data_IF_463076667295
#
_entry.id   IF_463076667295
#
_cell.length_a   1.000
_cell.length_b   1.000
_cell.length_c   1.000
_cell.angle_alpha   90.00
_cell.angle_beta   90.00
_cell.angle_gamma   90.00
#
_symmetry.space_group_name_H-M   'P 1'
#
loop_
_entity.id
_entity.type
_entity.pdbx_description
1 polymer ?
#
# COMPACT_ATOMS: atom_id res chain seq x y z
N UNK A 1 -6.37 21.82 4.47
CA UNK A 1 -7.97 20.97 4.75
C UNK A 1 -7.35 19.38 5.30
N UNK A 2 -8.39 18.88 5.86
CA UNK A 2 -7.79 17.98 6.67
C UNK A 2 -7.82 17.27 5.75
N UNK A 3 -7.40 15.85 6.11
CA UNK A 3 -7.46 14.64 5.36
C UNK A 3 -8.89 14.00 5.86
N UNK A 4 -9.90 13.34 5.21
CA UNK A 4 -11.47 12.95 4.99
C UNK A 4 -11.34 11.58 6.15
N UNK A 5 -12.02 11.29 7.64
CA UNK A 5 -12.22 10.26 8.01
C UNK A 5 -11.65 9.20 7.46
N UNK A 6 -12.54 8.40 6.24
CA UNK A 6 -12.34 7.36 5.58
C UNK A 6 -10.90 7.28 5.16
N UNK A 7 -10.00 8.03 4.44
CA UNK A 7 -8.50 8.02 4.24
C UNK A 7 -8.06 7.95 5.35
N UNK A 8 -8.25 7.91 6.77
CA UNK A 8 -7.82 7.46 8.26
C UNK A 8 -7.89 6.61 8.36
N UNK A 9 -8.95 6.29 8.37
CA UNK A 9 -9.96 4.55 8.80
C UNK A 9 -8.95 3.64 7.78
N UNK A 10 -8.94 4.23 6.70
CA UNK A 10 -8.03 2.97 5.39
C UNK A 10 -6.47 3.21 5.53
N UNK A 11 -6.02 3.95 6.39
CA UNK A 11 -4.48 3.63 6.72
C UNK A 11 -4.60 2.91 8.24
N UNK A 12 -5.53 2.43 8.71
CA UNK A 12 -5.55 1.54 10.02
C UNK A 12 -5.90 0.01 9.08
N UNK A 13 -6.65 0.09 8.36
CA UNK A 13 -7.04 -1.16 7.25
C UNK A 13 -5.92 -1.93 6.77
N UNK A 14 -5.02 -0.68 6.37
CA UNK A 14 -3.74 -0.83 5.30
C UNK A 14 -2.89 -1.40 6.64
N UNK A 15 -2.89 -0.63 7.70
CA UNK A 15 -1.77 -0.97 8.78
C UNK A 15 -2.03 -2.70 9.00
N UNK A 16 -3.49 -3.02 9.49
CA UNK A 16 -3.48 -4.19 9.94
C UNK A 16 -3.44 -5.22 8.79
N UNK A 17 -3.31 -5.27 7.22
CA UNK A 17 -3.51 -5.73 6.31
C UNK A 17 -1.45 -6.37 6.25
N UNK A 18 -0.79 -5.26 6.28
CA UNK A 18 0.14 -4.91 5.95
C UNK A 18 1.13 -6.11 7.69
N UNK A 19 0.35 -5.90 8.73
CA UNK A 19 1.26 -6.77 9.61
C UNK A 19 0.46 -8.04 9.96
N UNK A 20 -0.66 -8.65 9.49
CA UNK A 20 -1.38 -9.71 9.40
C UNK A 20 -0.46 -10.57 8.26
N UNK A 21 0.03 -10.56 7.24
CA UNK A 21 0.82 -10.79 6.25
C UNK A 21 2.47 -10.32 6.50
N UNK A 22 2.93 -9.67 7.07
CA UNK A 22 4.20 -9.03 6.98
C UNK A 22 4.97 -10.71 8.40
N UNK A 23 4.09 -10.48 9.42
CA UNK A 23 4.71 -11.22 10.45
C UNK A 23 4.43 -13.13 10.03
N UNK A 24 3.88 -13.77 9.56
CA UNK A 24 4.14 -15.10 8.75
C UNK A 24 5.28 -14.87 7.65
N UNK A 25 5.17 -14.03 7.01
CA UNK A 25 6.75 -14.03 5.79
C UNK A 25 7.81 -13.40 6.82
N UNK A 26 7.65 -12.69 7.73
CA UNK A 26 9.25 -12.76 8.62
C UNK A 26 9.38 -14.20 9.15
N UNK A 27 8.89 -14.10 10.18
CA UNK A 27 9.31 -15.14 10.98
C UNK A 27 8.97 -17.06 10.14
N UNK A 28 7.93 -17.39 9.23
CA UNK A 28 7.91 -18.19 9.06
C UNK A 28 7.61 -18.17 7.63
N UNK A 29 8.59 -18.02 6.59
CA UNK A 29 7.88 -17.56 5.52
C UNK A 29 8.10 -18.88 4.56
N UNK A 30 8.73 -19.83 4.81
CA UNK A 30 8.46 -21.25 3.66
C UNK A 30 7.23 -21.82 4.64
N UNK A 31 7.10 -21.95 5.78
CA UNK A 31 5.36 -22.67 6.16
C UNK A 31 4.46 -21.97 5.86
N UNK A 32 4.29 -20.72 5.29
CA UNK A 32 3.24 -19.45 5.25
C UNK A 32 3.18 -19.97 3.89
N UNK A 33 3.81 -19.29 2.87
CA UNK A 33 3.50 -19.50 1.32
C UNK A 33 3.75 -20.40 1.04
N UNK A 34 4.33 -22.14 1.46
CA UNK A 34 3.87 -23.31 1.57
C UNK A 34 2.43 -23.84 1.21
N UNK A 35 2.25 -23.40 2.58
CA UNK A 35 0.46 -23.65 2.75
C UNK A 35 -0.07 -22.61 1.48
N UNK A 36 -0.02 -22.02 0.95
CA UNK A 36 -0.86 -21.24 -0.10
C UNK A 36 -0.14 -21.57 -1.46
N UNK A 37 0.81 -22.64 -1.92
CA UNK A 37 1.23 -23.60 -2.63
C UNK A 37 2.67 -23.16 -3.71
N UNK A 38 3.28 -22.33 -3.15
CA UNK A 38 4.73 -22.07 -3.37
C UNK A 38 5.44 -23.29 -3.30
N UNK A 39 6.40 -23.91 -4.36
CA UNK A 39 7.34 -25.39 -4.05
C UNK A 39 8.45 -25.21 -3.60
N UNK A 40 8.81 -23.59 -3.74
CA UNK A 40 9.82 -22.80 -3.31
C UNK A 40 10.05 -21.82 -3.04
N UNK A 41 10.96 -21.38 -1.94
CA UNK A 41 10.46 -19.91 -1.24
C UNK A 41 12.02 -19.67 -0.72
N UNK A 42 12.28 -18.41 -1.63
CA UNK A 42 13.73 -17.93 -0.74
C UNK A 42 13.47 -17.02 0.52
N UNK A 43 13.45 -17.52 1.39
CA UNK A 43 14.05 -16.64 2.80
C UNK A 43 13.89 -14.79 2.68
N UNK A 44 15.13 -14.93 2.40
CA UNK A 44 16.07 -13.62 2.27
C UNK A 44 14.93 -12.96 1.36
N UNK A 45 14.46 -13.24 0.47
CA UNK A 45 13.82 -12.26 -0.30
C UNK A 45 12.29 -12.05 0.31
N UNK A 46 11.86 -13.06 0.77
CA UNK A 46 10.45 -13.00 1.46
C UNK A 46 10.79 -11.99 2.79
N UNK A 47 12.06 -11.93 3.63
CA UNK A 47 11.94 -11.33 4.67
C UNK A 47 12.28 -10.12 4.06
N UNK A 48 12.52 -9.62 3.35
CA UNK A 48 12.50 -8.28 2.68
C UNK A 48 11.49 -7.50 2.43
N UNK A 49 10.48 -8.34 1.92
CA UNK A 49 8.88 -7.94 1.55
C UNK A 49 8.33 -7.80 2.57
N UNK A 50 8.47 -8.68 3.74
CA UNK A 50 8.06 -9.03 4.99
C UNK A 50 8.44 -7.28 5.73
N UNK A 51 9.67 -6.90 5.72
CA UNK A 51 10.31 -5.47 6.37
C UNK A 51 9.84 -4.53 6.07
N UNK A 52 9.22 -4.57 4.27
CA UNK A 52 8.89 -3.62 3.77
C UNK A 52 7.37 -3.11 3.94
N UNK A 53 6.59 -4.52 4.26
CA UNK A 53 4.75 -4.05 4.90
C UNK A 53 5.03 -3.58 6.04
N UNK A 54 6.20 -4.42 6.71
CA UNK A 54 6.37 -3.19 8.48
C UNK A 54 6.61 -2.24 8.26
N UNK A 55 7.43 -1.62 7.26
CA UNK A 55 7.87 -0.09 7.63
C UNK A 55 6.14 0.84 6.61
N UNK A 56 5.75 0.38 5.81
CA UNK A 56 4.53 1.02 5.30
C UNK A 56 3.84 0.90 5.94
N UNK A 57 3.01 -0.39 6.84
CA UNK A 57 2.02 -0.38 7.35
C UNK A 57 2.14 -0.02 8.61
N UNK A 58 2.84 -0.07 9.50
CA UNK A 58 3.16 0.63 10.52
C UNK A 58 3.45 2.24 10.48
N UNK A 59 3.75 2.83 9.92
CA UNK A 59 4.20 4.27 8.73
C UNK A 59 2.85 4.83 8.69
N UNK A 60 1.48 4.01 8.36
CA UNK A 60 0.23 3.95 8.45
C UNK A 60 -0.24 4.22 8.69
N UNK A 61 -0.08 3.79 10.21
CA UNK A 61 -0.57 3.36 11.71
C UNK A 61 -0.10 4.50 12.35
N UNK A 62 1.23 5.68 12.27
CA UNK A 62 1.67 6.19 12.61
C UNK A 62 1.23 7.63 12.17
N UNK A 63 1.27 7.70 11.26
CA UNK A 63 1.07 8.80 10.29
C UNK A 63 -0.34 8.97 9.97
N UNK A 64 -1.49 7.78 10.60
CA UNK A 64 -2.96 8.03 10.43
C UNK A 64 -3.78 9.52 11.03
N UNK A 65 -3.24 10.44 11.84
CA UNK A 65 -4.02 12.03 12.27
C UNK A 65 -3.28 12.72 11.46
N UNK A 66 -2.01 12.65 10.73
CA UNK A 66 -1.20 13.96 9.95
C UNK A 66 -2.01 14.81 9.13
N UNK A 67 -1.61 15.67 8.89
CA UNK A 67 -1.70 16.99 7.43
C UNK A 67 -1.80 16.38 6.28
N UNK A 68 -2.85 16.89 5.68
CA UNK A 68 -2.75 16.90 4.18
C UNK A 68 -1.41 16.38 2.97
N UNK A 69 -0.39 17.30 3.02
CA UNK A 69 0.77 17.32 3.36
C UNK A 69 1.53 15.62 3.21
N UNK A 70 1.22 15.28 4.57
CA UNK A 70 1.77 14.16 4.69
C UNK A 70 1.51 12.77 4.23
N UNK A 71 -0.14 12.98 4.30
CA UNK A 71 -0.82 12.14 3.21
C UNK A 71 -0.82 11.73 1.89
N UNK A 72 -0.48 13.33 1.20
CA UNK A 72 0.14 13.07 -0.06
C UNK A 72 1.53 12.91 -0.13
N UNK A 73 2.24 12.57 1.00
CA UNK A 73 3.92 11.92 0.45
C UNK A 73 3.49 10.25 0.77
N UNK A 74 2.85 10.05 1.67
CA UNK A 74 2.70 8.72 1.86
C UNK A 74 1.51 7.66 0.84
N UNK A 75 0.67 8.53 0.28
CA UNK A 75 -0.17 7.84 -0.89
C UNK A 75 1.39 7.78 -2.31
N UNK A 76 1.80 8.56 -2.51
CA UNK A 76 2.36 8.63 -3.41
C UNK A 76 3.69 7.13 -2.77
N UNK A 77 4.11 7.11 -1.78
CA UNK A 77 4.69 5.86 -1.57
C UNK A 77 3.95 4.52 -1.66
N UNK A 78 2.71 4.50 -1.00
CA UNK A 78 1.27 3.40 -1.45
C UNK A 78 1.45 3.43 -2.72
N UNK A 79 0.78 4.41 -4.12
CA UNK A 79 0.86 4.25 -5.10
C UNK A 79 1.89 3.68 -6.14
N UNK A 80 3.04 3.98 -5.31
CA UNK A 80 4.58 3.38 -6.29
C UNK A 80 4.60 1.93 -6.13
N UNK A 81 4.31 1.77 -4.67
CA UNK A 81 4.96 0.42 -4.44
C UNK A 81 4.07 -0.60 -4.26
N UNK A 82 2.39 -0.11 -4.71
CA UNK A 82 1.39 -0.94 -4.95
C UNK A 82 1.47 -1.26 -6.31
N UNK A 83 1.75 -0.51 -7.27
CA UNK A 83 1.38 -0.39 -8.50
C UNK A 83 3.06 -1.56 -9.27
N UNK A 84 4.00 -1.18 -8.49
CA UNK A 84 4.95 -2.91 -9.06
C UNK A 84 4.82 -3.64 -8.27
N UNK A 85 4.45 -3.46 -7.17
CA UNK A 85 4.31 -5.05 -6.73
C UNK A 85 3.20 -5.51 -7.38
N UNK A 86 2.13 -5.11 -8.08
CA UNK A 86 0.79 -6.14 -8.57
C UNK A 86 1.67 -6.28 -10.10
N UNK A 87 2.56 -5.26 -10.51
CA UNK A 87 3.30 -5.30 -12.10
C UNK A 87 3.94 -6.82 -11.80
N UNK A 88 4.89 -7.06 -11.04
CA UNK A 88 5.84 -8.25 -10.30
C UNK A 88 5.21 -9.20 -10.21
N UNK A 89 3.76 -9.16 -8.93
CA UNK A 89 2.93 -10.32 -9.25
C UNK A 89 2.34 -10.89 -10.48
N UNK A 90 1.81 -10.13 -11.10
CA UNK A 90 1.04 -10.70 -12.59
C UNK A 90 2.43 -11.55 -13.32
N UNK A 91 3.35 -10.92 -13.22
CA UNK A 91 4.82 -11.20 -13.89
C UNK A 91 4.96 -12.87 -13.51
N UNK A 92 5.12 -12.68 -12.58
CA UNK A 92 5.59 -14.14 -11.95
C UNK A 92 4.40 -14.88 -11.96
N UNK A 93 2.64 -14.38 -11.24
CA UNK A 93 2.16 -15.52 -11.80
C UNK A 93 1.79 -15.70 -13.29
N UNK A 94 2.36 -15.53 -14.20
CA UNK A 94 1.84 -15.80 -15.73
C UNK A 94 3.58 -16.81 -15.87
N UNK A 95 4.13 -16.42 -15.11
CA UNK A 95 5.61 -17.02 -15.73
C UNK A 95 5.64 -18.45 -14.59
N UNK A 96 4.28 -19.23 -14.28
CA UNK A 96 4.13 -20.36 -13.76
C UNK A 96 3.96 -20.64 -12.31
N UNK A 97 4.25 -19.22 -11.41
CA UNK A 97 3.80 -19.14 -10.20
C UNK A 97 2.23 -19.41 -9.48
N UNK A 98 2.38 -19.91 -8.35
CA UNK A 98 1.35 -20.85 -7.56
C UNK A 98 -0.15 -20.04 -8.15
N UNK A 99 -1.08 -20.94 -8.45
CA UNK A 99 -2.64 -20.11 -8.44
C UNK A 99 -3.17 -19.14 -7.37
N UNK A 100 -2.71 -19.20 -6.36
CA UNK A 100 -3.00 -17.99 -4.93
C UNK A 100 -1.97 -16.82 -4.98
N UNK A 101 -1.31 -16.67 -6.21
CA UNK A 101 -0.65 -15.51 -6.56
C UNK A 101 -1.49 -14.36 -6.95
N UNK A 102 -2.29 -15.16 -8.12
CA UNK A 102 -3.65 -14.12 -8.26
C UNK A 102 -4.22 -13.02 -7.18
N UNK A 103 -4.85 -13.87 -5.96
CA UNK A 103 -5.22 -13.49 -4.44
C UNK A 103 -4.19 -12.15 -4.42
N UNK A 104 -2.89 -12.24 -4.64
CA UNK A 104 -1.85 -10.96 -4.32
C UNK A 104 -2.27 -9.65 -5.03
N UNK A 105 -2.07 -10.26 -6.10
CA UNK A 105 -2.48 -9.55 -7.49
C UNK A 105 -3.85 -8.41 -6.86
N UNK A 106 -5.23 -9.39 -6.80
CA UNK A 106 -5.98 -9.04 -6.65
C UNK A 106 -6.26 -7.32 -4.98
N UNK A 107 -5.00 -8.27 -4.31
CA UNK A 107 -5.27 -6.86 -2.80
C UNK A 107 -4.71 -6.34 -3.26
N UNK A 108 -3.27 -6.37 -3.82
CA UNK A 108 -2.46 -4.91 -4.21
C UNK A 108 -3.02 -4.11 -5.17
N UNK A 109 -3.69 -4.53 -6.47
CA UNK A 109 -4.49 -3.74 -7.62
C UNK A 109 -5.52 -3.13 -7.04
N UNK A 110 -6.32 -3.61 -5.37
CA UNK A 110 -7.62 -2.77 -5.15
C UNK A 110 -6.65 -2.33 -4.02
N UNK A 111 -5.48 -1.66 -3.47
CA UNK A 111 -5.49 -1.13 -2.36
C UNK A 111 -5.02 0.08 -3.39
N UNK A 112 -4.10 -0.23 -4.30
CA UNK A 112 -3.47 0.73 -5.74
C UNK A 112 -4.53 1.87 -5.92
N UNK A 113 -5.84 0.60 -6.15
CA UNK A 113 -7.01 1.59 -6.25
C UNK A 113 -7.58 2.86 -5.65
N UNK A 114 -7.56 2.20 -4.44
CA UNK A 114 -8.07 3.33 -3.32
C UNK A 114 -7.45 4.00 -3.10
N UNK A 115 -5.61 4.18 -3.35
CA UNK A 115 -4.90 5.35 -3.31
C UNK A 115 -4.71 6.10 -4.11
N UNK A 116 -4.72 6.05 -5.00
CA UNK A 116 -4.94 6.86 -6.12
C UNK A 116 -6.07 7.43 -6.47
N UNK A 117 -7.51 6.51 -5.76
CA UNK A 117 -8.21 7.55 -5.72
C UNK A 117 -8.45 8.50 -4.38
N UNK A 118 -8.05 8.76 -3.38
CA UNK A 118 -7.27 9.40 -2.71
C UNK A 118 -6.90 10.52 -2.69
N UNK A 119 -5.59 10.01 -3.84
CA UNK A 119 -4.38 10.89 -4.27
C UNK A 119 -5.25 11.82 -5.22
N UNK A 120 -5.88 11.57 -6.56
CA UNK A 120 -6.87 12.24 -6.85
C UNK A 120 -7.62 13.40 -6.19
N UNK A 121 -8.64 12.74 -5.59
CA UNK A 121 -9.15 13.51 -4.48
C UNK A 121 -8.61 14.70 -3.62
N UNK A 122 -7.67 14.52 -3.04
CA UNK A 122 -6.45 15.44 -2.41
C UNK A 122 -6.00 16.48 -3.20
N UNK A 123 -5.93 16.11 -4.71
CA UNK A 123 -5.17 17.01 -5.75
C UNK A 123 -6.27 18.02 -5.57
N UNK A 124 -7.15 17.64 -6.56
CA UNK A 124 -8.15 18.42 -7.12
C UNK A 124 -8.94 19.04 -6.23
N UNK A 125 -8.80 18.89 -4.82
CA UNK A 125 -9.53 19.87 -3.49
C UNK A 125 -7.98 21.29 -3.28
N UNK A 126 -6.97 20.56 -3.87
CA UNK A 126 -6.30 22.03 -3.88
C UNK A 126 -6.26 23.33 -5.16
N UNK A 127 -6.95 22.87 -6.29
CA UNK A 127 -6.92 23.28 -7.14
C UNK A 127 -8.44 24.03 -7.42
N UNK A 128 -8.99 23.73 -6.52
CA UNK A 128 -10.84 24.81 -6.36
C UNK A 128 -10.21 25.65 -5.34
N UNK A 129 -9.08 25.65 -4.66
CA UNK A 129 -9.02 27.34 -3.16
C UNK A 129 -9.02 28.72 -4.32
N UNK A 130 -10.41 29.31 -4.13
CA UNK A 130 -10.15 30.51 -4.38
C UNK A 130 -8.89 31.37 -4.70
N UNK A 131 -8.36 32.05 -5.72
CA UNK A 131 -7.45 32.79 -5.71
C UNK A 131 -7.80 33.75 -5.21
N UNK A 132 -8.27 33.76 -3.77
CA UNK A 132 -8.32 35.53 -3.42
C UNK A 132 -6.87 35.65 -2.56
N UNK A 133 -6.25 36.65 -3.72
CA UNK A 133 -5.08 37.40 -2.34
C UNK A 133 -3.91 37.74 -3.62
N UNK A 134 -4.40 37.98 -4.76
CA UNK A 134 -3.73 38.97 -5.40
C UNK A 134 -4.34 40.01 -6.22
N UNK A 135 -5.26 41.08 -5.68
CA UNK A 135 -5.82 41.72 -5.81
C UNK A 135 -5.74 43.19 -4.72
N UNK A 136 -4.67 43.08 -3.86
CA UNK A 136 -4.74 44.61 -3.10
C UNK A 136 -3.12 44.84 -3.17
N UNK A 137 -2.60 45.22 -4.57
CA UNK A 137 -1.33 46.32 -4.00
C UNK A 137 -1.56 46.85 -5.40
#
# INVERSE_FOLDING_TARGET
>A
MSPPASLRAWFVVHFMADVVFAAPLFLAPRSFLGLLGWASVDPVATRLVAAALFGIGIQSLLGRNEGAEAFRAMLNVKIIWSATATLGLVWSALDGGPPFAWAFVAVFATFNAVWTYYRVRLGSAASSAPAQLARVQ
#
